data_IF_121153054245
#
_entry.id   IF_121153054245
#
_cell.length_a   1.000
_cell.length_b   1.000
_cell.length_c   1.000
_cell.angle_alpha   90.00
_cell.angle_beta   90.00
_cell.angle_gamma   90.00
#
_symmetry.space_group_name_H-M   'P 1'
#
loop_
_entity.id
_entity.type
_entity.pdbx_description
1 polymer ?
#
# COMPACT_ATOMS: atom_id res chain seq x y z
N UNK A 1 -7.36 -87.73 -10.53
CA UNK A 1 -6.72 -86.47 -10.42
C UNK A 1 -6.62 -85.75 -11.49
N UNK A 2 -6.99 -84.46 -11.50
CA UNK A 2 -7.50 -83.40 -12.81
C UNK A 2 -7.30 -82.24 -12.40
N UNK A 3 -6.66 -81.76 -13.57
CA UNK A 3 -5.64 -80.59 -12.97
C UNK A 3 -6.13 -79.38 -13.16
N UNK A 4 -6.54 -78.36 -12.46
CA UNK A 4 -7.25 -76.84 -12.59
C UNK A 4 -6.46 -76.00 -12.86
N UNK A 5 -6.67 -75.31 -13.85
CA UNK A 5 -5.77 -74.45 -14.84
C UNK A 5 -6.35 -73.06 -14.06
N UNK A 6 -4.67 -72.42 -13.82
CA UNK A 6 -5.49 -70.83 -13.27
C UNK A 6 -6.37 -69.62 -14.24
N UNK A 7 -7.47 -69.42 -13.88
CA UNK A 7 -7.92 -68.43 -14.86
C UNK A 7 -6.84 -67.05 -15.04
N UNK A 8 -6.79 -66.89 -16.27
CA UNK A 8 -5.75 -65.61 -16.43
C UNK A 8 -6.19 -63.84 -16.00
N UNK A 9 -5.81 -63.17 -15.42
CA UNK A 9 -6.24 -62.08 -14.92
C UNK A 9 -6.36 -60.93 -16.41
N UNK A 10 -7.35 -60.73 -16.83
CA UNK A 10 -7.22 -59.05 -17.54
C UNK A 10 -6.26 -57.96 -17.11
N UNK A 11 -6.12 -57.34 -17.87
CA UNK A 11 -5.14 -56.35 -17.91
C UNK A 11 -6.25 -54.92 -17.72
N UNK A 12 -5.34 -54.66 -16.60
CA UNK A 12 -5.64 -53.32 -16.15
C UNK A 12 -5.88 -52.30 -17.31
N UNK A 13 -7.16 -51.48 -17.44
CA UNK A 13 -6.56 -50.09 -18.82
C UNK A 13 -5.74 -48.66 -17.75
N UNK A 14 -4.60 -48.45 -18.48
CA UNK A 14 -4.56 -47.75 -18.41
C UNK A 14 -5.30 -46.90 -18.65
N UNK A 15 -5.87 -45.63 -17.16
CA UNK A 15 -6.39 -44.41 -17.38
C UNK A 15 -5.12 -43.57 -18.03
N UNK A 16 -5.56 -42.87 -19.25
CA UNK A 16 -4.52 -41.71 -19.87
C UNK A 16 -5.22 -40.59 -19.00
N UNK A 17 -4.16 -40.04 -18.44
CA UNK A 17 -4.51 -38.90 -17.70
C UNK A 17 -4.67 -37.71 -18.87
N UNK A 18 -5.98 -36.82 -18.97
CA UNK A 18 -6.31 -36.07 -19.81
C UNK A 18 -5.29 -34.66 -20.03
N UNK A 19 -5.03 -34.32 -20.62
CA UNK A 19 -4.27 -32.75 -21.09
C UNK A 19 -4.27 -32.16 -20.11
N UNK A 20 -3.57 -31.51 -19.69
CA UNK A 20 -3.51 -30.13 -19.15
C UNK A 20 -4.09 -29.51 -19.35
N UNK A 21 -5.20 -28.64 -19.32
CA UNK A 21 -5.69 -27.54 -20.28
C UNK A 21 -4.53 -26.90 -19.45
N UNK A 22 -4.54 -26.20 -21.07
CA UNK A 22 -3.42 -24.87 -21.28
C UNK A 22 -4.11 -23.74 -20.83
N UNK A 23 -3.31 -23.02 -19.90
CA UNK A 23 -3.82 -22.04 -19.40
C UNK A 23 -3.62 -21.14 -20.43
N UNK A 24 -4.72 -19.98 -21.25
CA UNK A 24 -4.50 -19.36 -22.06
C UNK A 24 -3.19 -18.37 -21.44
N UNK A 25 -2.28 -18.16 -22.05
CA UNK A 25 -0.87 -17.56 -21.83
C UNK A 25 -2.06 -15.92 -22.78
N UNK A 26 -2.44 -14.74 -21.84
CA UNK A 26 -2.51 -13.79 -22.39
C UNK A 26 -1.13 -13.34 -22.84
N UNK A 27 -1.28 -12.78 -24.11
CA UNK A 27 -0.38 -12.08 -24.83
C UNK A 27 -0.76 -10.54 -24.91
N UNK A 28 0.27 -10.38 -23.60
CA UNK A 28 0.44 -8.88 -23.55
C UNK A 28 0.26 -7.97 -24.98
N UNK A 29 -0.64 -6.90 -25.12
CA UNK A 29 -0.85 -6.87 -26.33
C UNK A 29 0.46 -5.46 -26.68
N UNK A 30 1.36 -6.37 -26.83
CA UNK A 30 2.38 -5.36 -27.78
C UNK A 30 2.28 -5.17 -29.06
N UNK A 31 1.37 -4.29 -29.41
CA UNK A 31 0.95 -3.43 -30.52
C UNK A 31 2.36 -3.04 -30.77
N UNK A 32 3.07 -3.55 -31.87
CA UNK A 32 4.41 -2.95 -32.13
C UNK A 32 3.64 -1.51 -33.55
N UNK A 33 3.40 -0.71 -32.74
CA UNK A 33 3.26 0.66 -33.43
C UNK A 33 4.11 1.22 -34.02
N UNK A 34 3.93 0.59 -35.25
CA UNK A 34 4.82 1.42 -36.45
C UNK A 34 4.92 2.69 -36.40
N UNK A 35 5.88 3.43 -36.36
CA UNK A 35 5.45 4.80 -36.26
C UNK A 35 5.72 5.56 -34.74
N UNK A 36 6.11 5.25 -33.68
CA UNK A 36 6.32 6.49 -32.89
C UNK A 36 6.72 7.54 -33.18
N UNK A 37 5.73 8.55 -32.74
CA UNK A 37 6.34 9.83 -33.37
C UNK A 37 6.39 10.43 -31.76
N UNK A 38 7.99 10.79 -32.12
CA UNK A 38 8.05 11.74 -30.20
C UNK A 38 7.98 13.03 -30.56
N UNK A 39 7.23 13.86 -30.04
CA UNK A 39 7.42 15.27 -29.77
C UNK A 39 7.20 15.61 -28.27
N UNK A 40 8.02 16.92 -27.91
CA UNK A 40 8.06 17.64 -27.11
C UNK A 40 9.43 18.56 -26.92
N UNK A 41 9.01 19.31 -25.93
CA UNK A 41 10.06 20.34 -25.67
C UNK A 41 11.77 19.73 -25.27
N UNK A 42 12.43 20.03 -26.66
CA UNK A 42 13.66 19.08 -25.70
C UNK A 42 14.15 19.61 -24.73
N UNK A 43 14.19 20.84 -23.76
CA UNK A 43 14.56 21.20 -22.68
C UNK A 43 14.12 20.29 -21.45
N UNK A 44 12.72 20.15 -21.66
CA UNK A 44 11.17 19.50 -20.68
C UNK A 44 11.92 17.61 -20.83
N UNK A 45 12.62 17.27 -22.17
CA UNK A 45 12.66 16.07 -22.44
C UNK A 45 13.92 16.04 -21.58
N UNK A 46 15.37 16.70 -21.54
CA UNK A 46 16.09 16.45 -21.10
C UNK A 46 15.91 16.47 -19.07
N UNK A 47 15.21 17.68 -18.82
CA UNK A 47 15.17 17.27 -17.54
C UNK A 47 14.27 16.34 -16.56
N UNK A 48 13.61 15.36 -17.43
CA UNK A 48 12.71 14.14 -17.17
C UNK A 48 13.59 13.13 -17.50
N UNK A 49 14.47 12.77 -18.48
CA UNK A 49 15.25 11.93 -18.15
C UNK A 49 16.60 12.06 -17.41
N UNK A 50 17.26 13.27 -17.00
CA UNK A 50 17.74 13.87 -15.86
C UNK A 50 17.06 13.41 -14.59
N UNK A 51 15.83 13.64 -13.99
CA UNK A 51 14.88 13.42 -13.08
C UNK A 51 15.62 11.62 -12.95
N UNK A 52 14.81 10.93 -13.78
CA UNK A 52 14.77 9.67 -13.97
C UNK A 52 16.11 8.54 -13.80
N UNK A 53 17.21 9.30 -14.48
CA UNK A 53 18.76 8.60 -14.27
C UNK A 53 19.08 8.76 -13.00
N UNK A 54 18.58 10.39 -12.29
CA UNK A 54 19.66 10.69 -10.76
C UNK A 54 18.19 9.76 -9.50
N UNK A 55 17.05 9.49 -10.23
CA UNK A 55 16.45 8.50 -8.89
C UNK A 55 17.17 6.85 -8.68
N UNK A 56 17.59 6.47 -7.55
CA UNK A 56 17.55 5.43 -7.44
C UNK A 56 16.47 4.42 -6.96
N UNK A 57 16.33 3.53 -7.55
CA UNK A 57 15.03 2.55 -7.40
C UNK A 57 15.64 1.98 -6.22
N UNK A 58 16.73 1.47 -5.58
CA UNK A 58 17.01 0.60 -4.34
C UNK A 58 17.25 1.93 -3.41
N UNK A 59 17.48 3.13 -3.30
CA UNK A 59 17.86 4.10 -2.69
C UNK A 59 16.95 3.96 -1.25
N UNK A 60 16.88 4.76 -0.42
CA UNK A 60 16.05 5.47 0.97
C UNK A 60 14.94 5.82 0.46
N UNK A 61 13.33 5.82 0.66
CA UNK A 61 12.59 6.74 0.01
C UNK A 61 12.02 7.49 1.26
N UNK A 62 12.98 7.66 2.00
CA UNK A 62 12.33 8.80 2.49
C UNK A 62 11.48 9.07 3.28
N UNK A 63 11.29 10.36 4.37
CA UNK A 63 10.14 10.72 4.80
C UNK A 63 8.94 9.39 5.22
N UNK A 64 7.52 9.24 4.79
CA UNK A 64 6.97 8.34 5.03
C UNK A 64 6.38 7.60 4.41
N UNK A 65 7.54 7.53 3.13
CA UNK A 65 7.45 6.45 1.75
C UNK A 65 7.42 5.40 1.90
N UNK A 66 7.54 4.55 2.83
CA UNK A 66 8.21 3.44 3.18
C UNK A 66 7.06 2.54 4.13
N UNK A 67 5.94 3.56 4.79
CA UNK A 67 5.22 2.63 5.59
C UNK A 67 4.20 2.23 5.12
N UNK A 68 3.42 2.35 3.76
CA UNK A 68 2.29 1.67 3.30
C UNK A 68 2.64 1.55 1.53
N UNK A 69 2.91 0.58 1.44
CA UNK A 69 3.20 0.21 -0.36
C UNK A 69 1.60 0.04 -1.03
N UNK A 70 1.53 1.53 -1.69
CA UNK A 70 0.42 1.38 -3.11
C UNK A 70 0.96 1.07 -3.89
N UNK A 71 0.32 0.68 -5.18
CA UNK A 71 0.64 0.47 -6.63
C UNK A 71 0.76 1.37 -7.33
N UNK A 72 1.46 1.19 -8.43
CA UNK A 72 1.87 2.42 -9.86
C UNK A 72 2.20 3.59 -8.68
N UNK A 73 2.77 3.68 -8.10
CA UNK A 73 3.51 5.49 -7.24
C UNK A 73 4.58 5.88 -8.24
N UNK A 74 4.38 6.96 -8.19
CA UNK A 74 5.61 7.94 -8.94
C UNK A 74 6.77 8.07 -7.46
N UNK A 75 8.20 7.67 -8.18
CA UNK A 75 9.43 7.12 -7.24
C UNK A 75 9.88 9.07 -6.25
N UNK A 76 9.94 8.88 -5.22
CA UNK A 76 9.42 10.27 -4.64
C UNK A 76 10.97 10.93 -5.45
N UNK A 77 12.10 10.70 -5.29
CA UNK A 77 13.58 11.72 -5.98
C UNK A 77 12.67 12.02 -6.72
N UNK A 78 12.44 11.68 -8.19
CA UNK A 78 11.75 11.86 -9.24
C UNK A 78 10.63 13.30 -9.34
N UNK A 79 9.68 12.76 -8.05
CA UNK A 79 8.66 14.11 -7.70
C UNK A 79 9.52 14.98 -7.09
N UNK A 80 10.45 14.96 -6.64
CA UNK A 80 11.05 16.33 -5.52
C UNK A 80 11.74 16.93 -7.04
N UNK A 81 12.16 16.58 -7.99
CA UNK A 81 13.42 16.92 -8.86
C UNK A 81 12.39 17.87 -9.60
N UNK A 82 11.15 17.19 -10.43
CA UNK A 82 10.17 17.91 -11.26
C UNK A 82 9.92 19.03 -10.59
N UNK A 83 9.31 18.51 -9.62
CA UNK A 83 8.66 20.04 -8.38
C UNK A 83 9.55 21.29 -8.69
N UNK A 84 11.00 21.10 -7.97
CA UNK A 84 11.67 22.12 -8.27
C UNK A 84 12.34 22.64 -9.10
N UNK A 85 12.05 21.77 -10.21
CA UNK A 85 12.83 22.07 -11.80
C UNK A 85 11.31 23.37 -12.50
N UNK A 86 10.30 22.76 -12.24
CA UNK A 86 9.32 23.33 -12.98
C UNK A 86 8.27 24.17 -12.18
N UNK A 87 8.72 24.27 -10.36
CA UNK A 87 7.47 24.93 -9.98
C UNK A 87 8.54 26.39 -8.71
N UNK A 88 7.84 27.55 -8.33
CA UNK A 88 8.38 27.86 -7.68
C UNK A 88 7.59 28.18 -6.34
N UNK A 89 8.42 28.10 -4.90
CA UNK A 89 8.13 28.02 -4.06
C UNK A 89 6.28 28.76 -3.99
N UNK A 90 5.26 28.12 -2.94
CA UNK A 90 4.10 28.76 -2.80
C UNK A 90 3.19 28.59 -4.39
N UNK A 91 3.82 27.98 -5.33
CA UNK A 91 2.66 27.74 -6.25
C UNK A 91 2.41 26.46 -6.12
N UNK A 92 0.79 26.29 -6.60
CA UNK A 92 -0.11 25.21 -6.72
C UNK A 92 0.09 23.68 -7.38
N UNK A 93 0.50 23.09 -7.02
CA UNK A 93 0.73 21.94 -7.80
C UNK A 93 -0.87 20.84 -7.35
N UNK A 94 -1.17 20.59 -8.44
CA UNK A 94 -2.43 19.48 -8.51
C UNK A 94 -2.15 17.88 -8.97
N UNK A 95 -1.97 17.85 -8.40
CA UNK A 95 -2.29 15.74 -8.79
C UNK A 95 -3.63 14.90 -8.69
N UNK A 96 -4.40 14.80 -9.92
CA UNK A 96 -5.02 14.62 -10.16
C UNK A 96 -5.77 13.05 -10.11
N UNK A 97 -4.43 12.32 -9.93
CA UNK A 97 -4.23 10.85 -9.79
C UNK A 97 -3.33 10.59 -8.48
N UNK A 98 -3.11 11.01 -7.19
CA UNK A 98 -2.16 11.05 -6.07
C UNK A 98 -2.26 9.57 -5.32
N UNK A 99 -3.23 8.57 -5.98
CA UNK A 99 -2.64 7.80 -5.35
C UNK A 99 -2.39 7.56 -4.02
N UNK A 100 -1.14 6.52 -3.54
CA UNK A 100 -1.25 7.13 -1.75
C UNK A 100 -0.17 8.12 -1.50
N UNK A 101 -0.25 9.15 -2.08
CA UNK A 101 0.22 10.91 -2.07
C UNK A 101 1.43 10.82 -1.60
N UNK A 102 2.65 10.54 -3.02
CA UNK A 102 3.91 10.72 -2.99
C UNK A 102 4.00 12.29 -4.12
N UNK A 103 3.20 12.89 -5.05
CA UNK A 103 3.01 14.17 -5.00
C UNK A 103 2.99 15.36 -4.09
N UNK A 104 1.85 14.53 -3.62
CA UNK A 104 1.32 15.72 -2.24
C UNK A 104 2.24 15.88 -1.15
N UNK A 105 3.06 14.49 -0.92
CA UNK A 105 3.89 14.27 0.40
C UNK A 105 5.36 15.94 -0.28
N UNK A 106 5.71 15.34 -1.33
CA UNK A 106 7.11 16.18 -2.07
C UNK A 106 6.71 17.58 -2.10
N UNK A 107 5.42 18.30 -3.04
CA UNK A 107 5.06 19.08 -2.78
C UNK A 107 4.79 20.06 -1.28
N UNK A 108 4.09 19.62 -0.48
CA UNK A 108 4.25 20.02 0.74
C UNK A 108 5.63 20.59 1.49
N UNK A 109 6.74 19.62 1.31
CA UNK A 109 7.81 19.59 1.93
C UNK A 109 8.63 20.07 1.40
N UNK A 110 8.17 20.98 -0.26
CA UNK A 110 9.46 21.90 -0.77
C UNK A 110 8.51 23.07 -0.85
N UNK A 111 7.48 23.33 0.18
CA UNK A 111 6.69 24.45 0.24
C UNK A 111 5.60 25.15 -1.03
N UNK A 112 5.73 23.99 -1.41
CA UNK A 112 4.52 24.50 -2.89
C UNK A 112 2.92 24.42 -1.76
N UNK A 113 2.05 24.29 -2.48
CA UNK A 113 0.38 24.30 -2.10
C UNK A 113 -0.24 22.58 -2.54
N UNK A 114 -0.40 21.82 -2.03
CA UNK A 114 -0.67 20.71 -2.50
C UNK A 114 -1.79 20.28 -2.79
N UNK A 115 -2.46 19.60 -3.50
CA UNK A 115 -4.02 19.21 -4.23
C UNK A 115 -3.54 18.14 -4.73
N UNK A 116 -4.31 16.91 -4.18
CA UNK A 116 -4.79 15.76 -4.67
C UNK A 116 -5.95 15.06 -4.74
N UNK A 117 -5.94 14.21 -5.64
CA UNK A 117 -7.26 13.58 -5.90
C UNK A 117 -7.51 12.25 -6.64
N UNK A 118 -8.04 11.42 -5.73
CA UNK A 118 -8.00 9.92 -6.48
C UNK A 118 -9.11 9.42 -6.53
N UNK A 119 -10.02 8.44 -7.18
CA UNK A 119 -11.04 7.90 -7.17
C UNK A 119 -11.07 6.91 -5.92
N UNK A 120 -10.04 6.31 -5.76
CA UNK A 120 -9.97 5.02 -4.56
C UNK A 120 -9.94 6.16 -3.18
N UNK A 121 -11.17 5.78 -2.23
CA UNK A 121 -10.94 6.16 -1.02
C UNK A 121 -9.87 5.80 -0.46
N UNK A 122 -9.62 4.43 -0.62
CA UNK A 122 -7.90 3.93 0.61
C UNK A 122 -6.64 4.56 -0.01
N UNK A 123 -6.54 5.17 -1.33
CA UNK A 123 -5.76 5.83 -1.63
C UNK A 123 -5.65 7.51 -0.80
N UNK A 124 -6.80 8.03 -1.05
CA UNK A 124 -6.46 9.07 -0.02
C UNK A 124 -6.27 9.00 1.23
N UNK A 125 -7.34 7.84 2.10
CA UNK A 125 -6.57 7.60 3.54
C UNK A 125 -4.92 7.49 3.62
N UNK A 126 -5.20 6.67 2.82
CA UNK A 126 -2.96 6.62 2.94
C UNK A 126 -2.35 7.73 2.32
N UNK A 127 -2.89 8.60 1.75
CA UNK A 127 -2.54 9.80 1.24
C UNK A 127 -2.40 10.94 2.10
N UNK A 128 -3.27 10.70 3.29
CA UNK A 128 -3.65 11.62 4.21
C UNK A 128 -2.75 11.50 5.61
N UNK A 129 -2.63 9.80 5.64
CA UNK A 129 -1.72 9.37 7.00
C UNK A 129 -0.09 9.69 6.72
N UNK A 130 -0.24 9.70 4.89
CA UNK A 130 1.73 9.98 4.67
C UNK A 130 1.96 11.73 4.77
N UNK A 131 0.52 12.25 4.52
CA UNK A 131 1.15 13.62 4.46
C UNK A 131 0.91 14.49 6.02
N UNK A 132 0.57 13.70 6.71
CA UNK A 132 0.22 14.86 8.24
C UNK A 132 1.60 14.65 8.73
N UNK A 133 1.49 15.92 9.14
CA UNK A 133 2.72 16.69 10.40
C UNK A 133 1.93 16.08 11.87
N UNK A 134 2.91 15.63 12.21
CA UNK A 134 2.79 15.18 13.67
C UNK A 134 3.93 15.78 14.69
N UNK A 135 3.84 16.90 15.82
CA UNK A 135 5.06 17.31 16.62
C UNK A 135 5.12 16.14 17.50
N UNK A 136 6.54 16.52 18.31
CA UNK A 136 6.95 15.34 19.24
C UNK A 136 5.77 15.08 20.16
N UNK A 137 5.18 15.68 20.89
CA UNK A 137 4.41 15.45 21.34
C UNK A 137 2.99 14.00 21.72
N UNK A 138 2.74 14.47 19.91
CA UNK A 138 1.46 13.94 19.23
C UNK A 138 2.20 12.85 18.70
N UNK A 139 3.48 12.37 18.39
CA UNK A 139 4.59 11.23 17.84
C UNK A 139 4.23 10.05 18.95
N UNK A 140 4.75 10.92 20.79
CA UNK A 140 4.49 10.36 21.69
C UNK A 140 3.71 9.23 22.06
N UNK A 141 2.39 10.65 22.11
CA UNK A 141 1.15 10.15 22.59
C UNK A 141 0.96 8.82 21.17
N UNK A 142 0.74 8.62 20.17
CA UNK A 142 0.30 7.79 18.85
C UNK A 142 1.59 6.95 19.77
N UNK A 143 2.48 6.52 19.71
CA UNK A 143 3.67 5.26 20.03
C UNK A 143 2.79 4.62 21.33
N UNK A 144 2.40 5.67 22.09
CA UNK A 144 1.69 4.59 23.53
C UNK A 144 0.98 4.05 23.67
N UNK A 145 0.00 5.01 22.29
CA UNK A 145 -1.50 3.93 21.98
C UNK A 145 -1.24 2.95 21.36
N UNK A 146 -0.21 3.06 20.57
CA UNK A 146 0.16 1.53 19.66
C UNK A 146 0.92 0.53 20.82
N UNK A 147 1.57 0.73 21.32
CA UNK A 147 2.12 -0.47 22.93
C UNK A 147 0.53 -0.42 23.31
N UNK A 148 -0.32 0.21 23.71
CA UNK A 148 -1.59 0.04 24.88
C UNK A 148 -2.42 -1.19 23.13
N UNK A 149 -2.54 -0.67 22.33
CA UNK A 149 -3.47 -1.94 21.37
C UNK A 149 -2.42 -3.00 21.30
N UNK A 150 -1.36 -2.95 21.32
CA UNK A 150 -0.31 -4.06 20.96
C UNK A 150 -0.55 -5.55 21.79
N UNK A 151 0.02 -4.75 23.32
CA UNK A 151 -0.80 -5.78 24.39
C UNK A 151 -1.75 -6.19 24.43
N UNK A 152 -2.99 -5.28 24.62
CA UNK A 152 -4.64 -5.94 24.58
C UNK A 152 -4.64 -7.04 23.28
N UNK A 153 -3.72 -6.37 21.89
CA UNK A 153 -4.00 -7.69 21.36
C UNK A 153 -3.38 -8.99 21.46
N UNK A 154 -2.12 -8.91 22.09
CA UNK A 154 -1.44 -9.97 22.49
C UNK A 154 -2.18 -10.61 23.73
N UNK A 155 -3.02 -10.06 24.70
CA UNK A 155 -3.54 -10.73 25.50
C UNK A 155 -4.42 -11.20 24.92
N UNK A 156 -5.52 -10.24 23.68
CA UNK A 156 -6.56 -11.77 23.39
C UNK A 156 -5.72 -12.66 22.70
N UNK A 157 -4.90 -13.11 21.60
CA UNK A 157 -4.08 -13.93 21.42
C UNK A 157 -3.90 -14.88 22.39
N UNK A 158 -3.15 -14.57 23.34
CA UNK A 158 -3.11 -15.50 24.64
C UNK A 158 -4.43 -16.15 25.37
N UNK A 159 -5.21 -15.67 25.52
CA UNK A 159 -6.36 -15.92 26.16
C UNK A 159 -7.67 -16.16 25.01
N UNK A 160 -7.25 -16.36 23.55
CA UNK A 160 -7.96 -17.38 22.42
C UNK A 160 -9.27 -16.51 22.85
N UNK A 161 -9.80 -15.15 22.87
CA UNK A 161 -10.66 -13.83 22.89
C UNK A 161 -11.12 -14.21 21.58
N UNK A 162 -13.41 -14.88 21.17
CA UNK A 162 -13.70 -14.51 20.07
C UNK A 162 -13.90 -13.32 19.34
N UNK A 163 -13.40 -13.45 18.29
CA UNK A 163 -13.16 -12.48 17.02
C UNK A 163 -15.00 -12.30 16.76
N UNK A 164 -15.43 -11.07 16.80
CA UNK A 164 -16.78 -10.70 16.91
C UNK A 164 -17.56 -10.25 14.75
N UNK A 165 -16.47 -10.14 14.65
CA UNK A 165 -16.74 -10.15 12.79
C UNK A 165 -16.83 -11.02 12.25
N UNK A 166 -17.48 -10.72 11.53
CA UNK A 166 -17.85 -12.08 10.29
C UNK A 166 -17.10 -11.49 9.18
N UNK A 167 -16.15 -12.80 9.27
CA UNK A 167 -14.82 -12.96 8.18
C UNK A 167 -15.81 -13.54 6.73
N UNK A 168 -15.97 -12.67 5.97
CA UNK A 168 -16.31 -13.89 4.62
C UNK A 168 -15.51 -15.05 4.18
N UNK A 169 -16.01 -16.56 3.92
CA UNK A 169 -15.28 -17.68 3.43
C UNK A 169 -14.48 -17.25 2.60
N UNK A 170 -14.30 -16.10 1.71
CA UNK A 170 -13.54 -16.10 0.54
C UNK A 170 -12.04 -15.32 1.22
N UNK A 171 -12.45 -14.67 1.96
CA UNK A 171 -11.26 -14.33 2.84
C UNK A 171 -10.62 -15.38 3.29
N UNK A 172 -11.41 -16.12 4.41
CA UNK A 172 -10.48 -17.26 5.13
C UNK A 172 -9.79 -17.97 3.74
N UNK A 173 -9.32 -18.08 3.16
CA UNK A 173 -8.78 -19.22 2.23
C UNK A 173 -7.25 -18.52 2.60
N UNK A 174 -7.13 -16.93 2.54
CA UNK A 174 -6.02 -16.13 2.13
C UNK A 174 -5.18 -16.01 3.33
N UNK A 175 -5.37 -16.60 4.45
CA UNK A 175 -5.10 -16.78 5.66
C UNK A 175 -4.49 -17.93 6.81
N UNK A 176 -3.98 -18.37 7.56
CA UNK A 176 -4.13 -19.33 8.38
C UNK A 176 -4.58 -18.62 9.10
N UNK A 177 -5.69 -20.10 10.26
CA UNK A 177 -6.27 -19.50 10.96
C UNK A 177 -6.35 -18.67 11.99
N UNK A 178 -5.27 -18.58 12.98
CA UNK A 178 -4.94 -18.15 13.96
C UNK A 178 -4.47 -16.46 13.57
N UNK A 179 -3.55 -16.41 12.45
CA UNK A 179 -3.69 -15.12 11.88
C UNK A 179 -4.65 -14.63 11.16
N UNK A 180 -5.46 -14.58 10.56
CA UNK A 180 -6.68 -14.06 10.57
C UNK A 180 -7.56 -13.90 12.14
N UNK A 181 -7.53 -14.44 12.85
CA UNK A 181 -8.08 -14.50 14.23
C UNK A 181 -7.23 -13.28 15.42
N UNK A 182 -6.09 -13.08 14.61
CA UNK A 182 -5.01 -12.31 15.31
C UNK A 182 -5.16 -10.85 14.35
N UNK A 183 -5.49 -10.66 13.52
CA UNK A 183 -5.71 -9.42 12.27
C UNK A 183 -7.12 -9.28 12.89
N UNK A 184 -7.95 -9.81 12.76
CA UNK A 184 -9.31 -9.28 13.23
C UNK A 184 -9.76 -8.77 14.90
N UNK A 185 -8.65 -9.09 15.68
CA UNK A 185 -8.66 -9.18 17.00
C UNK A 185 -8.04 -7.81 17.15
N UNK A 186 -6.96 -7.46 16.58
CA UNK A 186 -6.40 -6.08 16.08
C UNK A 186 -7.01 -5.43 15.47
N UNK A 187 -7.68 -5.46 14.48
CA UNK A 187 -8.80 -4.51 13.83
C UNK A 187 -9.43 -3.57 14.78
N UNK A 188 -10.33 -4.86 15.94
CA UNK A 188 -10.98 -4.37 16.81
C UNK A 188 -10.75 -3.68 18.10
N UNK A 189 -9.54 -3.87 18.26
CA UNK A 189 -8.71 -3.28 19.34
C UNK A 189 -8.96 -1.70 18.53
N UNK A 190 -7.93 -0.99 17.07
CA UNK A 190 -7.78 0.03 16.48
C UNK A 190 -8.83 0.67 16.40
N UNK A 191 -10.02 -0.10 16.17
CA UNK A 191 -11.64 0.36 15.69
C UNK A 191 -12.24 1.04 17.21
N UNK A 192 -11.35 0.73 18.49
CA UNK A 192 -12.12 1.43 19.60
C UNK A 192 -11.21 2.91 19.84
N UNK A 193 -10.23 3.48 19.12
CA UNK A 193 -10.09 4.63 19.19
C UNK A 193 -10.81 5.87 18.86
N UNK A 194 -10.95 6.37 19.29
CA UNK A 194 -12.57 7.49 19.24
C UNK A 194 -11.86 8.56 18.27
N UNK A 195 -10.54 9.10 18.24
CA UNK A 195 -9.98 9.85 17.56
C UNK A 195 -10.07 9.41 16.10
N UNK A 196 -10.93 10.38 14.79
CA UNK A 196 -10.49 9.39 13.61
C UNK A 196 -9.73 9.60 12.98
N UNK A 197 -8.85 10.18 13.36
CA UNK A 197 -7.62 10.76 12.65
C UNK A 197 -6.49 9.73 12.97
N UNK A 198 -6.54 9.49 14.23
CA UNK A 198 -5.46 9.33 14.92
C UNK A 198 -6.05 7.26 14.24
N UNK A 199 -7.11 6.91 14.50
CA UNK A 199 -7.44 5.65 14.09
C UNK A 199 -7.34 5.21 12.83
N UNK A 200 -7.19 6.31 11.42
CA UNK A 200 -6.98 6.38 10.06
C UNK A 200 -5.71 5.62 10.04
N UNK A 201 -4.80 6.54 10.76
CA UNK A 201 -3.39 6.08 10.59
C UNK A 201 -3.17 4.76 11.15
N UNK A 202 -4.03 4.34 12.18
CA UNK A 202 -3.87 2.74 12.86
C UNK A 202 -4.01 1.97 11.71
N UNK A 203 -5.24 1.92 11.01
CA UNK A 203 -6.43 1.44 9.66
C UNK A 203 -5.06 1.78 8.46
N UNK A 204 -4.34 2.34 8.50
CA UNK A 204 -3.76 2.55 7.06
C UNK A 204 -2.45 1.53 7.53
N UNK A 205 -1.62 1.70 9.29
CA UNK A 205 -0.42 0.44 9.38
C UNK A 205 -0.92 -0.67 9.25
N UNK A 206 -2.24 -0.82 9.56
CA UNK A 206 -3.04 -2.08 9.38
C UNK A 206 -3.15 -2.73 8.13
N UNK A 207 -3.55 -1.64 7.11
CA UNK A 207 -3.95 -2.03 5.71
C UNK A 207 -2.70 -2.50 5.42
N UNK A 208 -1.30 -1.61 5.73
CA UNK A 208 0.06 -2.14 4.89
C UNK A 208 0.27 -3.66 4.86
N UNK A 209 -0.57 -4.29 5.86
CA UNK A 209 -0.12 -5.89 6.82
C UNK A 209 -0.85 -6.80 5.93
N UNK A 210 -1.61 -6.31 5.16
CA UNK A 210 -3.24 -7.36 4.94
C UNK A 210 -2.59 -8.14 3.68
N UNK A 211 -1.83 -7.93 3.02
CA UNK A 211 -1.11 -8.80 1.55
C UNK A 211 -0.12 -9.25 2.01
N UNK A 212 1.19 -8.65 3.07
CA UNK A 212 2.04 -9.15 4.07
C UNK A 212 1.72 -10.79 4.51
N UNK A 213 1.19 -10.21 5.58
CA UNK A 213 0.49 -11.93 6.38
C UNK A 213 -0.47 -12.92 5.63
N UNK A 214 -0.97 -12.50 4.50
CA UNK A 214 -1.79 -13.06 3.38
C UNK A 214 -0.86 -14.38 2.90
N UNK A 215 -1.64 -15.23 2.46
CA UNK A 215 -1.06 -16.00 1.28
C UNK A 215 -0.84 -15.75 -0.04
N UNK A 216 -1.04 -14.42 -0.51
CA UNK A 216 -1.13 -13.67 -1.59
C UNK A 216 0.18 -13.40 -1.98
N UNK A 217 1.37 -13.73 -2.89
CA UNK A 217 2.56 -13.20 -2.95
C UNK A 217 2.94 -11.70 -2.93
N UNK A 218 1.99 -10.68 -3.60
CA UNK A 218 2.16 -9.29 -3.62
C UNK A 218 0.61 -8.59 -4.17
N UNK A 219 0.53 -7.32 -3.81
CA UNK A 219 -0.79 -6.60 -4.15
C UNK A 219 -1.57 -7.02 -5.18
N UNK A 220 -0.76 -7.30 -6.54
CA UNK A 220 -1.19 -7.26 -7.99
C UNK A 220 -0.82 -8.90 -8.26
N UNK A 221 -0.66 -9.81 -7.32
CA UNK A 221 -0.24 -10.96 -7.88
C UNK A 221 -1.73 -12.03 -7.69
N UNK A 222 -2.38 -13.12 -8.66
CA UNK A 222 -3.18 -13.83 -8.59
C UNK A 222 -2.59 -15.13 -7.67
N UNK A 223 -1.64 -15.11 -7.46
CA UNK A 223 -0.84 -16.47 -7.32
C UNK A 223 -0.53 -16.57 -5.79
N UNK A 224 -1.01 -17.81 -5.06
CA UNK A 224 -0.86 -18.07 -4.31
C UNK A 224 0.65 -19.12 -3.43
N UNK A 225 1.17 -18.48 -2.05
CA UNK A 225 2.24 -18.75 -1.54
C UNK A 225 1.44 -19.23 0.22
N UNK A 226 2.64 -20.29 0.27
CA UNK A 226 2.16 -20.69 1.56
C UNK A 226 3.51 -20.38 3.06
N UNK A 227 2.63 -19.31 3.86
CA UNK A 227 3.45 -18.85 4.67
C UNK A 227 3.09 -19.69 6.22
N UNK A 228 4.19 -20.26 6.79
CA UNK A 228 4.07 -20.55 8.54
C UNK A 228 4.18 -19.48 8.63
N UNK A 229 3.76 -18.54 9.37
CA UNK A 229 3.38 -17.67 10.22
C UNK A 229 3.36 -17.77 11.79
N UNK A 230 4.20 -17.34 12.86
CA UNK A 230 3.80 -17.60 14.31
C UNK A 230 2.95 -16.86 14.65
N UNK A 231 2.12 -17.03 15.84
CA UNK A 231 1.63 -16.50 16.80
C UNK A 231 1.95 -14.88 17.15
N UNK A 232 1.09 -13.85 17.46
CA UNK A 232 1.78 -12.69 17.82
C UNK A 232 2.65 -11.66 16.38
N UNK A 233 2.74 -12.11 15.59
CA UNK A 233 3.71 -11.75 14.90
C UNK A 233 3.11 -10.43 13.65
N UNK A 234 1.90 -10.60 13.98
CA UNK A 234 0.82 -9.43 13.04
C UNK A 234 1.20 -8.08 13.92
N UNK A 235 1.14 -8.48 15.32
CA UNK A 235 0.95 -7.02 16.38
C UNK A 235 2.56 -6.55 16.33
N UNK A 236 3.51 -7.71 16.33
CA UNK A 236 4.54 -6.88 16.31
C UNK A 236 4.69 -6.42 15.21
N UNK A 237 4.59 -6.82 13.85
CA UNK A 237 4.81 -5.86 12.66
C UNK A 237 4.12 -4.60 12.69
N UNK A 238 2.74 -4.64 13.34
CA UNK A 238 2.10 -3.54 13.46
C UNK A 238 2.27 -2.46 14.32
N UNK A 239 3.33 -2.85 15.46
CA UNK A 239 4.20 -2.04 16.64
C UNK A 239 5.24 -1.38 15.42
N UNK A 240 5.98 -2.43 14.83
CA UNK A 240 7.56 -1.93 14.04
C UNK A 240 6.67 -1.05 12.74
N UNK A 241 5.67 -1.18 12.29
CA UNK A 241 5.40 -0.07 11.23
C UNK A 241 4.82 1.01 12.03
N UNK A 242 4.49 0.74 12.95
CA UNK A 242 3.98 2.52 13.90
C UNK A 242 5.23 3.24 14.23
N UNK A 243 6.30 2.73 14.71
CA UNK A 243 7.73 3.42 14.75
C UNK A 243 8.14 3.86 13.51
N UNK A 244 8.27 2.58 12.27
CA UNK A 244 8.90 3.34 11.41
C UNK A 244 7.79 4.38 10.45
N UNK A 245 6.42 4.40 10.79
CA UNK A 245 5.80 5.76 10.15
C UNK A 245 5.82 7.17 11.25
N UNK A 246 6.52 6.75 12.67
CA UNK A 246 6.75 7.55 13.05
C UNK A 246 7.85 8.39 13.08
N UNK A 247 8.84 7.68 12.86
CA UNK A 247 10.43 8.27 12.32
C UNK A 247 10.25 9.15 11.20
N UNK A 248 8.92 8.79 10.41
CA UNK A 248 8.97 9.10 8.88
C UNK A 248 8.23 10.84 9.15
N UNK A 249 7.25 10.71 10.26
CA UNK A 249 6.71 12.37 10.30
C UNK A 249 7.69 13.34 11.05
N UNK A 250 8.79 12.47 11.74
CA UNK A 250 9.74 13.25 12.45
C UNK A 250 10.49 13.86 10.82
N UNK A 251 10.71 12.73 10.35
CA UNK A 251 11.88 13.55 9.13
C UNK A 251 10.62 14.81 8.12
N UNK A 252 9.48 14.34 8.25
CA UNK A 252 8.42 15.69 7.11
C UNK A 252 8.71 16.48 8.42
N UNK A 253 8.52 16.86 9.51
CA UNK A 253 8.42 17.85 10.70
C UNK A 253 10.13 18.12 10.74
N UNK A 254 11.02 17.79 10.43
CA UNK A 254 12.61 18.24 10.02
C UNK A 254 12.41 19.38 8.87
N UNK A 255 12.08 18.79 7.75
CA UNK A 255 12.09 18.71 6.41
C UNK A 255 11.17 20.25 6.01
N UNK A 256 9.98 20.41 6.60
CA UNK A 256 8.46 21.47 6.53
C UNK A 256 9.70 22.62 6.48
N UNK A 257 9.33 23.64 5.85
CA UNK A 257 9.48 25.26 5.54
C UNK A 257 9.05 25.77 6.66
N UNK A 258 9.38 26.64 7.50
CA UNK A 258 8.76 27.86 8.41
C UNK A 258 7.13 27.77 8.18
N UNK A 259 6.93 28.47 7.18
CA UNK A 259 5.36 28.44 6.52
C UNK A 259 5.16 26.87 4.95
N UNK A 260 4.52 26.34 5.82
CA UNK A 260 3.57 25.55 4.67
C UNK A 260 2.54 25.46 4.43
N UNK A 261 1.88 24.31 3.42
CA UNK A 261 0.70 24.61 3.68
C UNK A 261 0.16 22.69 3.47
N UNK A 262 -0.51 22.73 4.32
CA UNK A 262 -1.45 21.53 4.72
C UNK A 262 -2.09 20.75 3.05
N UNK A 263 -1.89 19.70 2.87
CA UNK A 263 -2.38 19.11 1.27
C UNK A 263 -3.97 19.14 1.21
N UNK A 264 -4.65 19.50 -0.06
CA UNK A 264 -5.96 19.57 0.11
C UNK A 264 -6.52 18.14 -0.98
N UNK A 265 -6.62 16.95 0.01
CA UNK A 265 -6.58 15.57 -0.33
C UNK A 265 -8.71 15.50 -0.74
N UNK A 266 -8.65 14.83 -1.69
CA UNK A 266 -9.91 14.49 -2.27
C UNK A 266 -10.47 13.53 -2.66
N UNK A 267 -11.50 12.73 -2.65
CA UNK A 267 -11.87 11.40 -3.16
C UNK A 267 -12.65 12.51 -4.54
N UNK A 268 -12.10 12.16 -6.13
CA UNK A 268 -13.70 12.66 -6.78
C UNK A 268 -12.71 11.82 -8.31
N UNK A 269 -13.41 11.89 -9.22
CA UNK A 269 -13.43 11.65 -10.53
C UNK A 269 -12.74 12.17 -11.27
N UNK A 270 -11.58 12.58 -11.77
CA UNK A 270 -10.63 13.24 -12.53
C UNK A 270 -10.88 14.15 -13.84
N UNK A 271 -12.15 13.09 -14.08
CA UNK A 271 -13.07 13.32 -15.61
C UNK A 271 -13.27 15.86 -15.13
N UNK A 272 -13.80 15.32 -13.97
CA UNK A 272 -14.35 16.65 -13.11
C UNK A 272 -13.66 17.36 -12.33
N UNK A 273 -11.87 17.15 -13.16
CA UNK A 273 -10.99 18.22 -12.47
C UNK A 273 -11.48 19.76 -11.69
N UNK A 274 -11.87 20.49 -13.07
CA UNK A 274 -12.40 22.19 -12.64
C UNK A 274 -13.29 22.05 -11.26
N UNK A 275 -13.53 21.02 -10.43
CA UNK A 275 -13.87 21.40 -9.16
C UNK A 275 -12.95 20.97 -7.78
N UNK A 276 -11.76 20.67 -8.45
CA UNK A 276 -10.30 20.30 -7.92
C UNK A 276 -9.66 21.67 -7.71
N UNK A 277 -9.48 23.06 -8.83
CA UNK A 277 -8.75 23.75 -8.82
C UNK A 277 -9.31 25.21 -7.66
N UNK A 278 -8.23 25.41 -7.50
CA UNK A 278 -8.71 26.39 -5.96
C UNK A 278 -9.27 27.00 -7.23
N UNK A 279 -10.23 28.32 -6.37
CA UNK A 279 -10.72 29.74 -6.67
C UNK A 279 -9.55 30.40 -6.56
N UNK A 280 -9.07 31.04 -7.68
CA UNK A 280 -7.77 31.68 -7.52
C UNK A 280 -8.56 33.32 -7.62
N UNK A 281 -8.45 33.63 -6.37
CA UNK A 281 -9.20 35.16 -5.96
C UNK A 281 -7.87 36.55 -5.63
#
# INVERSE_FOLDING_TARGET
MSTDRPKARKPRRRIQTDQKARVPVRRAVSAEVEGQRQQGDPTVCATLEAAWAAADPAGDLGLTHAFHTYPARMHPQIARTLIEEFTETGNVILDPFCGGGTVPLETMVAGRRPIGSDLNPLAIRVAATRTRRRNKEERQAFLGLVEDIAERSTDRVRERVPVLAKIPRSETRWYGPHILKEMAGLLEEIRTTEDKEVRNDLEMIFSSLIVKFSNQESDTAERETTKRLRKGLVTEFFARKASELCEGWEAIESALPERFFPPRLRQSDARKVDRLRPKIS
#
